data_IF_130619081904
#
_entry.id   IF_130619081904
#
_cell.length_a   1.000
_cell.length_b   1.000
_cell.length_c   1.000
_cell.angle_alpha   90.00
_cell.angle_beta   90.00
_cell.angle_gamma   90.00
#
_symmetry.space_group_name_H-M   'P 1'
#
loop_
_entity.id
_entity.type
_entity.pdbx_description
1 polymer ?
#
# COMPACT_ATOMS: atom_id res chain seq x y z
N UNK A 1 -22.72 -25.94 -13.35
CA UNK A 1 -21.96 -25.26 -14.55
C UNK A 1 -21.20 -24.21 -14.76
N UNK A 2 -20.06 -24.12 -14.58
CA UNK A 2 -19.35 -22.54 -14.65
C UNK A 2 -18.82 -22.19 -15.68
N UNK A 3 -19.54 -21.17 -15.80
CA UNK A 3 -19.87 -20.11 -17.16
C UNK A 3 -18.72 -19.20 -16.91
N UNK A 4 -17.97 -19.73 -17.97
CA UNK A 4 -16.59 -19.30 -18.04
C UNK A 4 -16.80 -17.55 -19.24
N UNK A 5 -16.76 -16.87 -18.50
CA UNK A 5 -16.57 -15.40 -18.84
C UNK A 5 -15.99 -15.16 -20.18
N UNK A 6 -16.45 -15.04 -21.53
CA UNK A 6 -15.48 -15.19 -22.29
C UNK A 6 -14.41 -13.98 -22.60
N UNK A 7 -14.17 -13.46 -21.61
CA UNK A 7 -13.46 -11.49 -22.15
C UNK A 7 -12.54 -11.80 -21.42
N UNK A 8 -10.97 -10.91 -21.85
CA UNK A 8 -10.24 -10.83 -21.64
C UNK A 8 -9.79 -9.41 -21.53
N UNK A 9 -9.38 -8.81 -20.79
CA UNK A 9 -9.68 -6.99 -20.28
C UNK A 9 -8.08 -7.23 -20.87
N UNK A 10 -7.34 -6.54 -21.48
CA UNK A 10 -6.19 -6.05 -21.98
C UNK A 10 -5.66 -5.22 -20.97
N UNK A 11 -4.13 -4.96 -20.77
CA UNK A 11 -4.00 -3.74 -20.10
C UNK A 11 -4.47 -3.25 -18.38
N UNK A 12 -5.16 -4.65 -18.18
CA UNK A 12 -5.36 -4.38 -16.56
C UNK A 12 -4.41 -5.44 -15.77
N UNK A 13 -3.35 -4.57 -15.04
CA UNK A 13 -1.93 -5.57 -14.20
C UNK A 13 -2.28 -6.52 -13.66
N UNK A 14 -1.53 -7.08 -12.93
CA UNK A 14 -1.66 -8.81 -12.59
C UNK A 14 -2.40 -8.80 -11.02
N UNK A 15 -1.86 -7.36 -9.99
CA UNK A 15 -2.12 -7.16 -8.81
C UNK A 15 -3.69 -6.95 -8.79
N UNK A 16 -4.53 -5.76 -9.84
CA UNK A 16 -5.73 -5.73 -10.29
C UNK A 16 -6.46 -6.77 -10.44
N UNK A 17 -5.87 -7.78 -11.07
CA UNK A 17 -6.88 -9.15 -11.50
C UNK A 17 -6.94 -10.34 -10.13
N UNK A 18 -5.64 -9.98 -9.03
CA UNK A 18 -5.73 -10.72 -8.15
C UNK A 18 -6.82 -9.78 -7.38
N UNK A 19 -6.62 -8.56 -7.20
CA UNK A 19 -7.60 -8.12 -5.96
C UNK A 19 -8.99 -8.43 -6.40
N UNK A 20 -9.62 -8.11 -7.62
CA UNK A 20 -11.03 -8.37 -8.37
C UNK A 20 -11.38 -10.19 -8.16
N UNK A 21 -10.42 -10.81 -8.11
CA UNK A 21 -10.54 -12.29 -7.55
C UNK A 21 -11.01 -12.45 -6.19
N UNK A 22 -10.28 -11.91 -5.37
CA UNK A 22 -10.35 -11.85 -3.93
C UNK A 22 -11.72 -10.91 -3.88
N UNK A 23 -12.40 -10.08 -3.80
CA UNK A 23 -13.08 -9.50 -3.65
C UNK A 23 -14.27 -10.70 -4.44
N UNK A 24 -14.39 -10.95 -5.75
CA UNK A 24 -15.11 -11.84 -6.09
C UNK A 24 -15.80 -13.27 -5.08
N UNK A 25 -14.49 -13.89 -4.35
CA UNK A 25 -14.49 -15.16 -4.04
C UNK A 25 -15.60 -14.38 -2.23
N UNK A 26 -15.09 -13.05 -1.93
CA UNK A 26 -15.77 -12.39 -1.05
C UNK A 26 -17.09 -12.18 -0.64
N UNK A 27 -17.54 -11.67 -2.16
CA UNK A 27 -18.90 -11.56 -2.62
C UNK A 27 -19.57 -13.33 -2.53
N UNK A 28 -18.96 -14.28 -2.85
CA UNK A 28 -18.97 -15.52 -3.43
C UNK A 28 -19.82 -15.85 -4.26
N UNK A 29 -19.18 -14.57 -5.30
CA UNK A 29 -19.92 -15.23 -6.88
C UNK A 29 -18.83 -15.41 -7.65
N UNK A 30 -18.50 -15.87 -9.06
CA UNK A 30 -17.79 -16.17 -9.94
C UNK A 30 -17.38 -14.54 -10.11
N UNK A 31 -16.24 -14.68 -10.41
CA UNK A 31 -15.54 -13.27 -10.69
C UNK A 31 -16.18 -12.95 -11.94
N UNK A 32 -16.52 -13.29 -13.66
CA UNK A 32 -17.49 -12.76 -14.43
C UNK A 32 -18.75 -12.25 -13.93
N UNK A 33 -19.23 -13.04 -13.32
CA UNK A 33 -20.42 -12.41 -12.58
C UNK A 33 -20.67 -11.19 -11.71
N UNK A 34 -19.56 -11.01 -10.83
CA UNK A 34 -18.87 -9.94 -10.03
C UNK A 34 -18.73 -8.61 -10.85
N UNK A 35 -17.85 -8.80 -11.59
CA UNK A 35 -17.26 -7.88 -12.62
C UNK A 35 -18.46 -7.29 -13.43
N UNK A 36 -19.60 -8.01 -14.01
CA UNK A 36 -20.62 -7.97 -14.83
C UNK A 36 -21.64 -7.11 -13.82
N UNK A 37 -21.62 -7.21 -13.17
CA UNK A 37 -22.82 -6.77 -11.61
C UNK A 37 -22.38 -4.88 -11.62
N UNK A 38 -20.58 -5.21 -11.00
CA UNK A 38 -20.20 -3.89 -10.36
C UNK A 38 -20.38 -3.31 -11.83
N UNK A 39 -20.16 -3.38 -13.04
CA UNK A 39 -19.90 -2.88 -14.47
C UNK A 39 -21.43 -2.17 -13.88
N UNK A 40 -22.83 -2.93 -14.26
CA UNK A 40 -23.79 -2.47 -14.03
C UNK A 40 -24.11 -1.52 -13.27
N UNK A 41 -23.91 -1.85 -12.02
CA UNK A 41 -24.02 -0.63 -10.67
C UNK A 41 -23.64 1.12 -11.32
N UNK A 42 -22.19 0.65 -11.31
CA UNK A 42 -21.38 1.99 -11.92
C UNK A 42 -22.07 2.68 -13.21
N UNK A 43 -22.48 1.98 -14.02
CA UNK A 43 -23.10 2.23 -14.95
C UNK A 43 -24.26 2.63 -15.07
N UNK A 44 -25.23 2.19 -14.27
CA UNK A 44 -26.58 2.95 -13.79
C UNK A 44 -26.61 4.05 -12.83
N UNK A 45 -25.30 3.72 -11.87
CA UNK A 45 -25.15 5.50 -11.14
C UNK A 45 -24.59 6.63 -12.34
N UNK A 46 -24.38 6.81 -13.44
CA UNK A 46 -24.56 7.96 -13.63
C UNK A 46 -25.64 9.11 -13.15
N UNK A 47 -26.54 9.05 -12.82
CA UNK A 47 -27.48 9.80 -12.59
C UNK A 47 -28.27 9.87 -11.23
N UNK A 48 -27.26 9.20 -10.41
CA UNK A 48 -27.44 9.61 -8.82
C UNK A 48 -26.19 9.54 -8.01
N UNK A 49 -25.31 10.50 -7.69
CA UNK A 49 -23.75 10.66 -7.35
C UNK A 49 -24.35 10.64 -5.24
N UNK A 50 -25.11 9.18 -5.14
CA UNK A 50 -25.11 8.86 -3.72
C UNK A 50 -25.81 7.42 -3.61
N UNK A 51 -24.83 6.53 -4.33
CA UNK A 51 -25.12 5.15 -4.13
C UNK A 51 -23.47 4.47 -4.04
N UNK A 52 -23.26 3.91 -2.70
CA UNK A 52 -21.81 3.24 -2.02
C UNK A 52 -21.50 2.25 -2.93
N UNK A 53 -20.15 2.64 -3.47
CA UNK A 53 -19.17 1.61 -3.57
C UNK A 53 -19.57 0.24 -2.57
N UNK A 54 -19.41 -1.03 -2.74
CA UNK A 54 -19.49 -2.25 -1.89
C UNK A 54 -18.14 -1.39 -0.74
N UNK A 55 -19.47 -1.08 -0.11
CA UNK A 55 -18.95 -1.39 1.70
C UNK A 55 -18.11 -2.59 2.13
N UNK A 56 -17.46 -2.44 2.47
CA UNK A 56 -17.60 -4.25 3.70
C UNK A 56 -18.50 -4.21 4.67
N UNK A 57 -19.07 -5.38 4.69
CA UNK A 57 -20.22 -5.58 4.75
C UNK A 57 -19.83 -5.55 6.50
N UNK A 58 -20.45 -4.37 7.29
CA UNK A 58 -21.20 -4.02 8.56
C UNK A 58 -22.10 -4.42 8.87
N UNK A 59 -22.40 -5.89 8.62
CA UNK A 59 -23.74 -6.64 9.27
C UNK A 59 -23.45 -6.50 10.68
N UNK A 60 -24.81 -5.18 11.32
CA UNK A 60 -25.74 -5.44 12.11
C UNK A 60 -25.76 -6.26 13.63
N UNK A 61 -25.45 -5.16 14.18
CA UNK A 61 -25.64 -5.03 16.01
C UNK A 61 -25.50 -3.17 15.60
N UNK A 62 -26.42 -2.58 15.40
CA UNK A 62 -26.87 -1.06 15.32
C UNK A 62 -27.23 -0.51 16.52
N UNK A 63 -26.96 -0.68 17.99
CA UNK A 63 -27.37 0.06 19.13
C UNK A 63 -27.98 1.76 18.15
N UNK A 64 -29.39 1.38 18.54
CA UNK A 64 -30.00 3.08 18.40
C UNK A 64 -29.63 4.41 18.51
N UNK A 65 -28.85 5.06 18.12
CA UNK A 65 -28.87 6.65 18.00
C UNK A 65 -27.36 6.60 18.65
N UNK A 66 -26.27 6.44 18.39
CA UNK A 66 -24.77 6.92 18.61
C UNK A 66 -25.14 8.56 18.71
N UNK A 67 -25.31 9.07 19.23
CA UNK A 67 -25.03 10.86 19.71
C UNK A 67 -23.85 10.84 19.20
N UNK A 68 -23.71 12.07 18.75
CA UNK A 68 -22.07 12.34 17.58
C UNK A 68 -21.32 12.40 18.92
N UNK A 69 -20.42 11.10 18.81
CA UNK A 69 -19.01 10.58 19.77
C UNK A 69 -18.24 12.21 20.01
N UNK A 70 -18.58 12.66 21.07
CA UNK A 70 -17.62 13.99 20.82
C UNK A 70 -15.92 13.38 20.68
N UNK A 71 -15.79 13.54 19.68
CA UNK A 71 -14.47 13.36 19.15
C UNK A 71 -13.34 14.30 19.98
N UNK A 72 -13.08 13.64 21.23
CA UNK A 72 -12.25 14.27 21.99
C UNK A 72 -11.09 15.04 21.54
N UNK A 73 -10.89 16.69 21.84
CA UNK A 73 -10.28 17.77 20.90
C UNK A 73 -8.83 17.68 20.91
N UNK A 74 -8.35 16.73 21.91
CA UNK A 74 -6.93 16.38 21.87
C UNK A 74 -6.70 15.29 20.20
N UNK A 75 -7.55 14.42 19.89
CA UNK A 75 -7.69 13.35 19.14
C UNK A 75 -7.32 13.89 17.97
N UNK A 76 -8.30 15.65 17.97
CA UNK A 76 -8.99 16.23 16.21
C UNK A 76 -7.24 17.12 16.62
N UNK A 77 -6.72 17.60 17.58
CA UNK A 77 -5.69 18.23 17.36
C UNK A 77 -4.14 17.19 16.83
N UNK A 78 -4.17 16.10 17.30
CA UNK A 78 -3.15 15.25 17.01
C UNK A 78 -3.44 15.22 15.63
N UNK A 79 -4.61 14.87 15.21
CA UNK A 79 -4.99 14.12 13.61
C UNK A 79 -4.39 15.64 12.84
N UNK A 80 -4.32 17.04 13.25
CA UNK A 80 -4.16 18.07 12.31
C UNK A 80 -2.60 18.35 12.35
N UNK A 81 -2.13 17.80 13.46
CA UNK A 81 -0.83 17.83 13.73
C UNK A 81 0.04 16.88 13.09
N UNK A 82 -0.67 15.47 12.59
CA UNK A 82 -0.07 14.89 11.79
C UNK A 82 -0.16 14.66 10.21
N UNK A 83 -1.65 15.32 10.19
CA UNK A 83 -1.57 16.24 8.38
C UNK A 83 -0.81 17.37 8.31
N UNK A 84 0.11 18.02 9.05
CA UNK A 84 0.60 19.18 8.79
C UNK A 84 1.89 18.52 8.80
N UNK A 85 2.52 17.78 9.78
CA UNK A 85 3.58 17.32 9.46
C UNK A 85 4.00 16.67 7.88
N UNK A 86 2.52 15.82 7.80
CA UNK A 86 3.13 14.87 6.44
C UNK A 86 3.04 15.78 4.88
N UNK A 87 2.23 17.09 5.09
CA UNK A 87 2.34 18.19 4.31
C UNK A 87 3.46 18.72 4.09
N UNK A 88 4.54 18.73 5.17
CA UNK A 88 5.69 19.13 5.15
C UNK A 88 6.57 18.33 4.50
N UNK A 89 6.26 17.21 4.52
CA UNK A 89 7.31 16.11 4.05
C UNK A 89 6.88 16.01 2.71
N UNK A 90 5.84 15.99 1.94
CA UNK A 90 5.71 16.65 0.62
C UNK A 90 6.46 17.68 0.25
N UNK A 91 6.08 18.78 0.74
CA UNK A 91 6.93 19.68 0.52
C UNK A 91 7.93 20.13 -0.45
N UNK A 92 8.66 18.79 1.10
CA UNK A 92 10.29 18.77 0.98
C UNK A 92 10.74 17.56 0.00
N UNK A 93 9.86 16.94 0.34
CA UNK A 93 10.03 15.84 -1.46
C UNK A 93 10.08 16.94 -2.90
N UNK A 94 9.04 17.85 -2.84
CA UNK A 94 8.70 18.24 -4.12
C UNK A 94 9.96 18.86 -4.10
N UNK A 95 10.63 19.73 -3.10
CA UNK A 95 11.45 21.19 -3.40
C UNK A 95 12.67 19.69 -4.10
N UNK A 96 13.22 18.52 -3.57
CA UNK A 96 14.22 17.76 -3.72
C UNK A 96 14.09 17.46 -5.25
N UNK A 97 12.63 16.92 -5.79
CA UNK A 97 12.52 16.70 -6.76
C UNK A 97 12.73 17.59 -7.83
N UNK A 98 12.51 18.85 -7.44
CA UNK A 98 12.57 20.28 -8.51
C UNK A 98 14.18 20.66 -8.15
N UNK A 99 15.05 20.40 -7.62
CA UNK A 99 16.34 20.48 -7.35
C UNK A 99 17.10 19.53 -7.94
N UNK A 100 16.67 18.46 -7.99
CA UNK A 100 17.78 17.07 -9.23
C UNK A 100 17.37 17.81 -10.35
N UNK A 101 18.92 17.75 -11.42
CA UNK A 101 18.85 18.40 -12.14
C UNK A 101 18.25 17.19 -12.91
N UNK A 102 17.49 17.77 -14.37
CA UNK A 102 16.62 17.13 -15.06
C UNK A 102 18.23 17.03 -15.94
N UNK A 103 18.85 15.37 -15.37
CA UNK A 103 19.41 15.01 -17.04
C UNK A 103 19.04 15.13 -18.10
N UNK A 104 18.85 15.96 -18.78
CA UNK A 104 17.87 16.28 -19.88
C UNK A 104 19.59 16.68 -21.27
N UNK A 105 20.62 16.40 -20.74
CA UNK A 105 21.55 16.71 -22.07
C UNK A 105 22.22 15.27 -22.28
N UNK A 106 21.89 14.90 -22.93
CA UNK A 106 22.26 13.31 -23.96
C UNK A 106 23.08 12.65 -23.23
N UNK A 107 23.34 11.54 -24.29
CA UNK A 107 24.14 10.18 -23.76
C UNK A 107 25.36 9.65 -23.83
N UNK A 108 26.51 9.82 -23.02
CA UNK A 108 27.48 9.44 -23.14
C UNK A 108 28.38 8.58 -21.70
N UNK A 109 28.13 7.35 -21.61
CA UNK A 109 28.78 6.44 -20.72
C UNK A 109 27.35 5.94 -19.84
N UNK A 110 27.79 4.88 -19.76
CA UNK A 110 26.90 4.19 -18.11
C UNK A 110 27.61 4.36 -17.06
N UNK A 111 28.96 5.48 -17.25
CA UNK A 111 29.93 5.19 -15.92
C UNK A 111 29.15 5.98 -14.64
N UNK A 112 28.41 7.23 -14.99
CA UNK A 112 27.54 7.52 -13.62
C UNK A 112 26.83 6.58 -12.75
N UNK A 113 25.99 5.72 -13.69
CA UNK A 113 24.86 5.13 -12.97
C UNK A 113 25.55 3.50 -12.69
N UNK A 114 26.76 3.17 -13.27
CA UNK A 114 26.84 1.84 -12.79
C UNK A 114 28.09 2.86 -11.57
N UNK A 115 28.64 4.02 -11.37
CA UNK A 115 29.40 4.46 -9.81
C UNK A 115 27.86 4.54 -8.91
N UNK A 116 27.03 4.85 -8.92
CA UNK A 116 25.78 4.43 -8.31
C UNK A 116 25.58 3.50 -8.08
N UNK A 117 25.48 2.44 -9.04
CA UNK A 117 25.02 0.64 -8.75
C UNK A 117 26.27 0.61 -7.64
N UNK A 118 27.31 0.68 -7.87
CA UNK A 118 28.46 0.16 -7.19
C UNK A 118 28.33 1.18 -5.59
N UNK A 119 28.27 2.27 -5.53
CA UNK A 119 28.05 2.36 -4.46
C UNK A 119 26.72 2.02 -3.57
N UNK A 120 25.69 2.25 -4.26
CA UNK A 120 24.65 1.16 -3.56
C UNK A 120 25.00 -0.46 -3.54
N UNK A 121 25.27 -1.26 -4.13
CA UNK A 121 26.23 -2.60 -3.76
C UNK A 121 26.96 -2.69 -2.73
N UNK A 122 27.61 -1.61 -2.43
CA UNK A 122 28.51 -1.28 -1.18
C UNK A 122 27.90 -1.22 -0.08
N UNK A 123 26.82 -0.62 -0.26
CA UNK A 123 26.07 -0.13 0.94
C UNK A 123 25.06 -1.30 1.23
N UNK A 124 24.15 -2.04 0.67
CA UNK A 124 23.77 -3.16 0.80
C UNK A 124 24.83 -4.01 1.76
N UNK A 125 26.01 -4.41 1.24
CA UNK A 125 26.87 -5.58 1.33
C UNK A 125 27.11 -5.12 2.91
N UNK A 126 27.71 -3.96 2.81
CA UNK A 126 27.91 -3.32 4.15
C UNK A 126 26.29 -3.40 5.41
N UNK A 127 25.68 -3.15 4.96
CA UNK A 127 24.59 -3.37 6.16
C UNK A 127 24.32 -4.82 6.40
N UNK A 128 24.31 -5.49 5.30
CA UNK A 128 24.08 -7.32 5.21
C UNK A 128 25.20 -8.14 6.27
N UNK A 129 26.64 -7.33 6.30
CA UNK A 129 27.65 -7.82 7.29
C UNK A 129 26.95 -7.12 8.71
N UNK A 130 26.74 -5.93 8.53
CA UNK A 130 26.47 -5.34 10.25
C UNK A 130 25.14 -6.03 11.01
N UNK A 131 24.40 -6.61 9.70
CA UNK A 131 22.99 -7.24 10.21
C UNK A 131 23.61 -8.64 10.55
N UNK A 132 24.40 -9.41 10.01
CA UNK A 132 25.30 -10.47 10.13
C UNK A 132 25.99 -10.40 11.56
N UNK A 133 26.56 -9.74 11.41
CA UNK A 133 27.87 -9.59 12.87
C UNK A 133 26.96 -9.61 14.28
N UNK A 134 25.45 -8.42 13.90
CA UNK A 134 24.78 -8.52 15.60
C UNK A 134 23.74 -9.51 15.72
N UNK A 135 23.37 -10.68 14.76
CA UNK A 135 22.84 -11.90 15.17
C UNK A 135 23.84 -12.94 15.97
N UNK A 136 25.41 -12.90 15.93
CA UNK A 136 26.47 -13.68 16.51
C UNK A 136 27.11 -13.40 17.70
N UNK A 137 26.68 -11.77 17.81
CA UNK A 137 26.75 -11.11 19.11
C UNK A 137 25.79 -11.39 20.06
N UNK A 138 24.15 -11.54 19.53
CA UNK A 138 22.67 -11.69 19.96
C UNK A 138 22.78 -13.05 20.45
N UNK A 139 23.10 -14.05 20.16
CA UNK A 139 23.33 -15.60 20.28
C UNK A 139 23.96 -15.94 20.90
N UNK A 140 25.01 -15.27 21.59
CA UNK A 140 26.05 -15.75 23.46
C UNK A 140 25.08 -15.40 23.95
N UNK A 141 24.10 -14.27 24.23
CA UNK A 141 23.88 -13.63 25.84
C UNK A 141 23.03 -14.41 25.70
N UNK A 142 21.32 -15.00 24.95
CA UNK A 142 20.49 -16.22 25.33
C UNK A 142 20.82 -17.18 26.01
N UNK A 143 21.97 -17.70 25.38
CA UNK A 143 22.52 -19.28 25.86
C UNK A 143 22.58 -19.27 27.49
N UNK A 144 23.42 -18.27 28.14
CA UNK A 144 23.18 -17.82 29.30
C UNK A 144 22.23 -18.01 30.32
N UNK A 145 21.01 -17.83 29.48
CA UNK A 145 19.94 -17.88 30.58
C UNK A 145 19.23 -19.07 31.00
N UNK A 146 19.05 -19.61 29.88
CA UNK A 146 18.47 -21.27 29.73
C UNK A 146 19.05 -22.42 29.84
N UNK A 147 20.17 -22.74 30.65
CA UNK A 147 21.04 -23.79 30.86
C UNK A 147 21.78 -24.53 31.97
N UNK A 148 20.72 -24.35 33.05
CA UNK A 148 20.94 -24.89 34.38
C UNK A 148 19.99 -24.89 35.11
N UNK A 149 19.29 -26.86 34.81
CA UNK A 149 18.84 -26.89 35.73
C UNK A 149 19.36 -28.65 36.02
#
# INVERSE_FOLDING_TARGET
MAQISPWSVKGVPYEDREAAKLLARQAGLPLGAWLSQLIRRMSEGTGDSSAALPEPFLDQDMPEALEPAAVAPEAAEELERRLAALQAQIDALNAVLRDLPVSGAQPEGSAPIERAVMRLSERVQRLEQTVFEEEDAQGGVMSRFFGRR
#
